data_IF_327672337102
#
_entry.id   IF_327672337102
#
_cell.length_a   1.000
_cell.length_b   1.000
_cell.length_c   1.000
_cell.angle_alpha   90.00
_cell.angle_beta   90.00
_cell.angle_gamma   90.00
#
_symmetry.space_group_name_H-M   'P 1'
#
loop_
_entity.id
_entity.type
_entity.pdbx_description
1 polymer ?
#
# COMPACT_ATOMS: atom_id res chain seq x y z
N UNK A 1 -43.99 38.49 24.08
CA UNK A 1 -43.54 37.01 23.20
C UNK A 1 -42.33 37.61 22.43
N UNK A 2 -41.37 36.87 23.49
CA UNK A 2 -39.89 37.77 22.92
C UNK A 2 -38.76 36.57 23.43
N UNK A 3 -39.00 35.33 22.92
CA UNK A 3 -37.87 34.65 23.46
C UNK A 3 -37.43 33.30 22.69
N UNK A 4 -38.44 32.87 21.38
CA UNK A 4 -38.42 32.17 20.97
C UNK A 4 -37.64 31.72 19.58
N UNK A 5 -37.25 33.40 19.18
CA UNK A 5 -36.37 33.53 18.14
C UNK A 5 -34.63 33.33 17.97
N UNK A 6 -34.40 33.19 19.10
CA UNK A 6 -32.77 32.84 19.09
C UNK A 6 -32.26 31.76 18.35
N UNK A 7 -33.00 30.77 18.65
CA UNK A 7 -32.34 28.81 18.41
C UNK A 7 -32.38 29.02 17.10
N UNK A 8 -33.07 29.56 16.03
CA UNK A 8 -33.34 29.29 14.52
C UNK A 8 -31.95 29.82 13.93
N UNK A 9 -31.49 30.29 13.99
CA UNK A 9 -30.04 31.32 13.18
C UNK A 9 -28.87 30.94 13.62
N UNK A 10 -28.57 29.76 14.34
CA UNK A 10 -27.61 28.85 14.73
C UNK A 10 -27.00 27.20 13.98
N UNK A 11 -28.57 27.17 13.78
CA UNK A 11 -28.51 25.38 13.16
C UNK A 11 -27.50 25.10 12.13
N UNK A 12 -27.57 26.00 10.97
CA UNK A 12 -26.85 25.17 10.02
C UNK A 12 -25.35 25.61 9.86
N UNK A 13 -24.34 26.48 10.81
CA UNK A 13 -23.53 26.57 10.66
C UNK A 13 -22.38 25.76 10.52
N UNK A 14 -22.83 24.43 11.69
CA UNK A 14 -22.05 23.11 12.06
C UNK A 14 -22.27 22.12 11.33
N UNK A 15 -22.23 22.38 9.98
CA UNK A 15 -22.67 21.15 8.79
C UNK A 15 -21.48 20.82 7.80
N UNK A 16 -20.23 21.92 7.61
CA UNK A 16 -19.51 21.96 6.75
C UNK A 16 -17.84 22.46 7.21
N UNK A 17 -17.83 21.83 8.15
CA UNK A 17 -15.97 21.38 8.67
C UNK A 17 -16.03 19.76 7.80
N UNK A 18 -16.52 19.15 7.11
CA UNK A 18 -15.76 18.35 6.46
C UNK A 18 -14.18 18.53 6.08
N UNK A 19 -13.24 18.18 6.62
CA UNK A 19 -11.95 18.69 6.39
C UNK A 19 -11.57 18.08 4.68
N UNK A 20 -11.23 19.32 4.08
CA UNK A 20 -10.89 18.77 2.57
C UNK A 20 -10.05 18.26 2.46
N UNK A 21 -9.80 17.11 2.70
CA UNK A 21 -8.70 16.42 3.13
C UNK A 21 -8.60 15.50 1.80
N UNK A 22 -9.22 15.41 1.00
CA UNK A 22 -9.81 14.92 -0.55
C UNK A 22 -9.49 15.55 -1.74
N UNK A 23 -9.62 16.93 -1.62
CA UNK A 23 -9.50 17.92 -2.44
C UNK A 23 -8.43 18.30 -3.50
N UNK A 24 -7.27 17.54 -3.13
CA UNK A 24 -5.99 17.27 -3.48
C UNK A 24 -6.61 17.01 -5.24
N UNK A 25 -5.00 16.95 -6.17
CA UNK A 25 -5.28 16.51 -7.69
C UNK A 25 -4.37 15.37 -7.26
N UNK A 26 -4.83 14.15 -6.52
CA UNK A 26 -4.29 13.02 -6.80
C UNK A 26 -5.67 12.29 -7.22
N UNK A 27 -5.03 11.63 -9.02
CA UNK A 27 -5.89 10.92 -9.73
C UNK A 27 -6.91 9.84 -9.36
N UNK A 28 -6.12 9.29 -8.16
CA UNK A 28 -6.86 7.87 -7.30
C UNK A 28 -7.71 8.53 -6.42
N UNK A 29 -7.97 9.72 -5.90
CA UNK A 29 -8.71 10.30 -4.55
C UNK A 29 -9.62 11.16 -5.50
N UNK A 30 -9.55 12.54 -6.23
CA UNK A 30 -10.50 12.78 -7.30
C UNK A 30 -11.39 12.57 -8.02
N UNK A 31 -12.69 13.70 -7.19
CA UNK A 31 -13.71 12.72 -7.41
C UNK A 31 -14.17 11.80 -8.62
N UNK A 32 -14.95 10.86 -8.40
CA UNK A 32 -15.48 9.85 -8.82
C UNK A 32 -16.12 10.13 -10.56
N UNK A 33 -16.16 10.88 -11.00
CA UNK A 33 -16.33 11.94 -12.49
C UNK A 33 -15.21 12.50 -13.32
N UNK A 34 -13.98 12.25 -13.04
CA UNK A 34 -12.78 12.50 -13.60
C UNK A 34 -12.44 11.43 -15.00
N UNK A 35 -12.64 10.21 -15.09
CA UNK A 35 -12.52 9.66 -16.28
C UNK A 35 -11.21 9.19 -16.12
N UNK A 36 -10.73 9.02 -14.51
CA UNK A 36 -9.54 7.92 -14.41
C UNK A 36 -9.98 6.48 -14.52
N UNK A 37 -9.15 5.59 -14.68
CA UNK A 37 -8.85 4.33 -14.24
C UNK A 37 -9.39 4.04 -13.18
N UNK A 38 -8.52 4.40 -11.98
CA UNK A 38 -9.44 4.13 -10.32
C UNK A 38 -11.06 4.81 -10.60
N UNK A 39 -11.34 5.84 -10.60
CA UNK A 39 -12.75 6.26 -11.01
C UNK A 39 -13.39 5.25 -11.86
N UNK A 40 -13.56 4.57 -12.64
CA UNK A 40 -14.04 3.34 -13.40
C UNK A 40 -14.35 2.39 -12.37
N UNK A 41 -12.90 1.81 -12.10
CA UNK A 41 -13.07 0.87 -10.90
C UNK A 41 -14.32 0.86 -9.96
N UNK A 42 -14.35 2.26 -9.45
CA UNK A 42 -15.10 2.61 -8.44
C UNK A 42 -16.56 2.49 -8.64
N UNK A 43 -16.87 2.96 -9.91
CA UNK A 43 -18.50 2.57 -10.71
C UNK A 43 -18.50 0.98 -10.80
N UNK A 44 -17.67 0.68 -11.32
CA UNK A 44 -18.02 -1.03 -11.05
C UNK A 44 -18.15 -2.08 -10.29
N UNK A 45 -17.08 -1.43 -9.05
CA UNK A 45 -17.27 -2.13 -7.94
C UNK A 45 -18.55 -1.88 -7.08
N UNK A 46 -19.26 -0.71 -7.03
CA UNK A 46 -20.39 -0.01 -6.64
C UNK A 46 -21.59 -1.05 -7.40
N UNK A 47 -21.44 -1.32 -9.04
CA UNK A 47 -22.23 -1.76 -9.22
C UNK A 47 -22.78 -3.53 -9.05
N UNK A 48 -21.14 -3.94 -8.97
CA UNK A 48 -20.61 -5.46 -7.90
C UNK A 48 -21.35 -5.66 -6.83
N UNK A 49 -20.91 -5.01 -6.67
CA UNK A 49 -21.67 -4.95 -4.64
C UNK A 49 -23.46 -4.19 -4.66
N UNK A 50 -23.85 -4.24 -5.85
CA UNK A 50 -25.37 -4.26 -5.98
C UNK A 50 -25.88 -5.60 -6.94
N UNK A 51 -24.98 -6.28 -7.12
CA UNK A 51 -25.09 -7.25 -7.83
C UNK A 51 -25.39 -7.14 -9.83
N UNK A 52 -25.60 -5.94 -10.00
CA UNK A 52 -25.28 -5.49 -11.68
C UNK A 52 -24.06 -5.87 -12.53
N UNK A 53 -22.99 -5.81 -11.62
CA UNK A 53 -21.87 -6.42 -12.48
C UNK A 53 -20.62 -7.54 -12.00
N UNK A 54 -20.02 -8.29 -12.60
CA UNK A 54 -18.90 -8.84 -12.19
C UNK A 54 -17.87 -7.85 -11.33
N UNK A 55 -17.44 -9.26 -10.30
CA UNK A 55 -16.36 -8.10 -9.68
C UNK A 55 -15.45 -7.44 -10.10
N UNK A 56 -14.74 -6.70 -10.00
CA UNK A 56 -13.65 -5.96 -10.97
C UNK A 56 -12.48 -6.44 -9.73
N UNK A 57 -11.37 -7.49 -10.67
CA UNK A 57 -10.12 -8.03 -9.71
C UNK A 57 -9.28 -7.24 -9.69
N UNK A 58 -9.10 -5.84 -10.43
CA UNK A 58 -7.43 -5.61 -10.43
C UNK A 58 -7.83 -3.60 -9.99
N UNK A 59 -6.91 -3.06 -9.34
CA UNK A 59 -7.45 -1.78 -9.00
C UNK A 59 -6.32 -1.18 -9.57
N UNK A 60 -6.70 -0.27 -10.82
CA UNK A 60 -5.85 0.90 -11.22
C UNK A 60 -5.32 1.85 -10.63
N UNK A 61 -4.23 1.62 -10.07
CA UNK A 61 -3.57 2.60 -9.33
C UNK A 61 -2.75 3.46 -10.56
N UNK A 62 -2.86 4.78 -10.63
CA UNK A 62 -2.53 5.67 -11.29
C UNK A 62 -1.13 6.67 -10.28
N UNK A 63 0.20 6.26 -10.72
CA UNK A 63 1.04 7.36 -10.17
C UNK A 63 0.42 8.74 -10.39
N UNK A 64 0.22 9.79 -9.24
CA UNK A 64 0.34 11.15 -9.25
C UNK A 64 1.19 12.02 -9.58
N UNK A 65 0.95 11.86 -10.93
CA UNK A 65 2.01 12.46 -12.18
C UNK A 65 2.98 13.61 -11.60
N UNK A 66 1.83 14.35 -10.93
CA UNK A 66 2.78 15.72 -10.43
C UNK A 66 2.77 15.23 -8.47
N UNK A 67 3.99 15.95 -8.18
CA UNK A 67 4.84 15.74 -7.21
C UNK A 67 4.35 17.37 -7.43
N UNK A 68 3.89 17.88 -5.94
CA UNK A 68 4.08 19.05 -5.45
C UNK A 68 4.88 19.86 -5.75
N UNK A 69 5.41 20.91 -6.02
CA UNK A 69 6.80 21.30 -5.93
C UNK A 69 7.56 21.84 -4.09
N UNK A 70 8.40 22.18 -4.40
CA UNK A 70 8.75 22.94 -3.00
C UNK A 70 7.54 24.24 -2.22
N UNK A 71 7.51 24.89 -3.33
CA UNK A 71 6.74 26.03 -3.10
C UNK A 71 5.52 25.87 -2.90
N UNK A 72 4.87 24.84 -3.85
CA UNK A 72 3.35 24.13 -3.43
C UNK A 72 3.31 23.94 -2.31
N UNK A 73 4.23 23.16 -1.58
CA UNK A 73 4.09 22.96 -0.34
C UNK A 73 4.03 23.93 0.60
N UNK A 74 4.98 25.02 1.10
CA UNK A 74 5.10 25.97 1.57
C UNK A 74 3.51 27.24 1.66
N UNK A 75 2.86 26.49 1.24
CA UNK A 75 1.20 27.36 1.25
C UNK A 75 1.17 28.62 0.14
N UNK A 76 2.12 28.76 -1.10
CA UNK A 76 1.99 29.55 -2.04
C UNK A 76 1.09 28.86 -3.20
N UNK A 77 -0.49 28.90 -2.75
CA UNK A 77 -1.38 28.35 -3.72
C UNK A 77 -1.12 28.88 -5.26
N UNK A 78 -0.65 27.68 -5.98
CA UNK A 78 -0.85 28.29 -7.62
C UNK A 78 -2.31 27.91 -7.19
N UNK A 79 -2.84 28.91 -8.29
CA UNK A 79 -4.39 28.88 -8.65
C UNK A 79 -5.11 27.70 -9.14
N UNK A 80 -6.17 27.37 -8.51
CA UNK A 80 -6.79 26.19 -8.95
C UNK A 80 -6.70 26.06 -10.62
N UNK A 81 -5.96 25.23 -11.33
CA UNK A 81 -5.59 25.06 -12.76
C UNK A 81 -7.00 24.16 -12.77
N UNK A 82 -8.54 24.76 -13.62
CA UNK A 82 -9.71 24.15 -14.26
C UNK A 82 -8.69 24.29 -15.39
N UNK A 83 -9.05 22.37 -15.82
CA UNK A 83 -8.71 21.90 -16.91
C UNK A 83 -7.67 22.06 -17.82
N UNK A 84 -7.03 20.91 -17.94
CA UNK A 84 -6.00 20.21 -19.38
C UNK A 84 -6.09 18.85 -19.38
N UNK A 85 -6.70 18.33 -19.94
CA UNK A 85 -7.03 17.19 -20.56
C UNK A 85 -5.53 16.70 -21.28
N UNK A 86 -4.50 15.88 -20.64
CA UNK A 86 -3.22 15.66 -21.29
C UNK A 86 -3.66 14.69 -22.50
N UNK A 87 -3.24 15.01 -23.86
CA UNK A 87 -3.12 14.57 -24.77
C UNK A 87 -1.98 13.30 -24.23
N UNK A 88 -2.04 12.04 -24.68
CA UNK A 88 -1.39 11.14 -24.71
C UNK A 88 -0.02 11.46 -25.59
N UNK A 89 1.24 11.63 -24.40
CA UNK A 89 2.20 11.65 -25.20
C UNK A 89 2.84 10.56 -24.63
N UNK A 90 2.94 8.99 -25.63
CA UNK A 90 3.94 8.05 -25.18
C UNK A 90 4.75 8.30 -25.59
N UNK A 91 5.76 8.72 -24.24
CA UNK A 91 7.06 8.34 -24.79
C UNK A 91 7.49 6.86 -23.58
N UNK A 92 7.52 6.16 -24.59
CA UNK A 92 7.99 4.46 -24.32
C UNK A 92 9.16 4.67 -23.13
N UNK A 93 8.89 4.20 -22.04
CA UNK A 93 10.02 3.78 -20.78
C UNK A 93 11.20 3.64 -21.45
N UNK A 94 12.45 4.20 -21.31
CA UNK A 94 13.63 3.32 -21.71
C UNK A 94 14.11 2.19 -21.29
N UNK A 95 14.65 1.30 -21.72
CA UNK A 95 14.63 -0.54 -21.95
C UNK A 95 14.91 -0.73 -20.19
N UNK A 96 14.00 -1.83 -20.06
CA UNK A 96 14.18 -2.21 -18.74
C UNK A 96 15.19 -2.97 -18.89
N UNK A 97 16.47 -2.61 -17.76
CA UNK A 97 17.65 -3.86 -17.65
C UNK A 97 16.90 -5.35 -17.86
N UNK A 98 18.36 -5.98 -19.20
CA UNK A 98 17.61 -7.15 -19.23
C UNK A 98 17.95 -8.48 -18.00
N UNK A 99 18.51 -7.72 -16.49
CA UNK A 99 18.85 -8.22 -15.59
C UNK A 99 17.63 -8.15 -14.31
N UNK A 100 16.54 -7.15 -15.11
CA UNK A 100 15.47 -7.16 -13.66
C UNK A 100 14.74 -8.55 -14.09
N UNK A 101 15.03 -8.77 -12.59
CA UNK A 101 14.02 -10.21 -12.10
C UNK A 101 12.35 -9.94 -12.47
N UNK A 102 12.16 -10.74 -13.52
CA UNK A 102 10.78 -10.32 -13.77
C UNK A 102 10.04 -11.03 -12.46
N UNK A 103 9.55 -9.97 -11.77
CA UNK A 103 8.81 -10.90 -10.59
C UNK A 103 7.24 -11.32 -11.10
N UNK A 104 7.87 -13.04 -11.18
CA UNK A 104 6.57 -13.88 -11.19
C UNK A 104 5.96 -14.17 -9.97
N UNK A 105 4.73 -12.98 -9.86
CA UNK A 105 3.80 -13.91 -8.95
C UNK A 105 3.88 -15.33 -8.12
N UNK A 106 4.73 -15.57 -6.78
CA UNK A 106 4.62 -16.95 -6.54
C UNK A 106 2.97 -17.52 -6.65
N UNK A 107 2.86 -18.44 -5.64
CA UNK A 107 1.37 -18.78 -5.72
C UNK A 107 0.19 -17.98 -5.42
N UNK A 108 0.70 -17.06 -4.42
CA UNK A 108 -0.40 -15.22 -4.69
C UNK A 108 0.15 -14.43 -5.55
N UNK A 109 -0.81 -13.99 -5.82
CA UNK A 109 -0.67 -12.76 -6.73
C UNK A 109 -0.25 -11.68 -5.98
N UNK A 110 1.18 -11.22 -5.86
CA UNK A 110 1.86 -9.93 -5.46
C UNK A 110 3.11 -10.89 -4.15
N UNK A 111 3.22 -11.71 -3.87
CA UNK A 111 4.56 -12.43 -3.22
C UNK A 111 5.64 -11.52 -2.95
N UNK A 112 6.09 -11.64 -4.52
CA UNK A 112 7.23 -11.15 -4.85
C UNK A 112 7.17 -9.50 -4.45
N UNK A 113 6.37 -8.70 -4.58
CA UNK A 113 6.13 -7.31 -4.18
C UNK A 113 6.08 -6.84 -2.76
N UNK A 114 5.69 -7.77 -2.16
CA UNK A 114 5.20 -7.91 -0.54
C UNK A 114 6.61 -8.19 -0.13
N UNK A 115 7.65 -9.30 -0.02
CA UNK A 115 8.87 -9.95 -0.11
C UNK A 115 9.98 -8.61 -0.29
N UNK A 116 9.54 -7.78 -1.27
CA UNK A 116 10.31 -7.15 -1.51
C UNK A 116 10.31 -5.92 -0.65
N UNK A 117 9.09 -5.18 -0.29
CA UNK A 117 8.54 -4.06 0.52
C UNK A 117 9.46 -4.54 1.79
N UNK A 118 8.98 -5.60 2.08
CA UNK A 118 9.95 -6.16 3.57
C UNK A 118 10.71 -5.98 4.22
N UNK A 119 11.34 -6.50 2.70
CA UNK A 119 13.25 -6.91 3.06
C UNK A 119 14.06 -5.23 2.21
N UNK A 120 13.18 -3.71 2.13
CA UNK A 120 13.67 -2.49 2.04
C UNK A 120 12.70 -1.93 3.74
N UNK A 121 11.64 -2.76 4.48
CA UNK A 121 11.27 -1.86 5.59
C UNK A 121 12.16 -2.55 6.57
N UNK A 122 12.70 -3.38 6.70
CA UNK A 122 13.29 -4.03 7.74
C UNK A 122 15.08 -3.71 7.04
N UNK A 123 16.09 -3.56 8.54
CA UNK A 123 17.64 -2.56 8.03
C UNK A 123 18.52 -3.31 8.89
N UNK A 124 18.61 -4.40 9.31
CA UNK A 124 18.72 -5.12 9.92
C UNK A 124 19.32 -6.35 9.45
N UNK A 125 20.37 -7.19 9.44
CA UNK A 125 21.28 -8.23 8.90
C UNK A 125 20.54 -9.83 9.74
N UNK A 126 20.05 -10.70 8.57
CA UNK A 126 19.64 -12.07 9.56
C UNK A 126 20.33 -12.09 10.58
N UNK A 127 20.08 -13.17 11.84
CA UNK A 127 20.73 -13.06 12.90
C UNK A 127 20.75 -11.87 13.76
N UNK A 128 20.36 -11.05 13.53
CA UNK A 128 20.33 -9.24 14.36
C UNK A 128 18.95 -9.44 14.95
N UNK A 129 18.60 -9.95 16.52
CA UNK A 129 17.28 -9.70 16.93
C UNK A 129 16.94 -8.70 16.85
N UNK A 130 16.10 -8.01 16.64
CA UNK A 130 15.33 -6.88 16.35
C UNK A 130 14.12 -6.48 17.65
N UNK A 131 13.64 -8.01 17.58
CA UNK A 131 12.08 -8.29 18.10
C UNK A 131 12.60 -8.73 19.19
N UNK A 132 12.37 -8.32 20.19
CA UNK A 132 12.00 -9.04 21.50
C UNK A 132 11.12 -10.35 21.58
N UNK A 133 11.60 -11.08 21.77
CA UNK A 133 10.95 -12.74 22.05
C UNK A 133 10.52 -13.13 23.19
N UNK A 134 10.03 -13.24 24.54
CA UNK A 134 10.01 -13.91 26.02
C UNK A 134 9.74 -15.02 25.59
N UNK A 135 9.60 -15.70 24.35
CA UNK A 135 9.72 -17.63 24.38
C UNK A 135 9.98 -17.70 22.70
N UNK A 136 9.70 -19.14 22.69
CA UNK A 136 10.55 -19.60 21.33
C UNK A 136 11.24 -20.69 21.14
N UNK A 137 11.17 -21.70 20.88
CA UNK A 137 12.08 -23.00 20.50
C UNK A 137 12.38 -23.08 19.12
N UNK A 138 13.93 -23.17 19.07
CA UNK A 138 14.48 -22.89 17.47
C UNK A 138 14.13 -24.86 16.93
N UNK A 139 14.41 -25.59 17.59
CA UNK A 139 13.28 -26.87 17.20
C UNK A 139 11.96 -26.83 17.04
N UNK A 140 11.11 -25.99 17.39
CA UNK A 140 9.88 -25.71 17.29
C UNK A 140 9.88 -25.48 15.89
N UNK A 141 10.32 -24.27 15.96
CA UNK A 141 10.57 -23.15 14.71
C UNK A 141 11.27 -23.91 13.28
N UNK A 142 12.32 -24.80 13.39
CA UNK A 142 12.86 -25.89 12.48
C UNK A 142 11.77 -27.11 11.94
N UNK A 143 10.47 -27.36 12.66
CA UNK A 143 9.89 -28.23 12.46
C UNK A 143 8.73 -27.53 11.81
N UNK A 144 8.10 -26.70 11.76
CA UNK A 144 7.37 -25.67 11.01
C UNK A 144 7.91 -25.29 9.98
N UNK A 145 8.70 -24.79 9.78
CA UNK A 145 9.35 -24.20 8.57
C UNK A 145 9.63 -25.29 7.74
N UNK A 146 9.80 -26.74 7.73
CA UNK A 146 9.59 -27.88 7.11
C UNK A 146 8.02 -28.06 6.16
N UNK A 147 7.61 -27.60 6.86
CA UNK A 147 5.91 -27.45 6.49
C UNK A 147 5.73 -26.12 5.27
N UNK A 148 6.67 -25.72 4.92
CA UNK A 148 6.44 -24.46 3.72
C UNK A 148 7.18 -25.22 2.49
N UNK A 149 7.06 -24.69 1.44
CA UNK A 149 7.56 -25.24 -0.17
C UNK A 149 8.52 -24.53 -0.19
N UNK A 150 9.09 -23.34 0.01
CA UNK A 150 10.19 -22.06 0.33
C UNK A 150 10.57 -21.15 1.42
N UNK A 151 12.15 -20.79 1.38
CA UNK A 151 11.86 -19.86 2.58
C UNK A 151 10.93 -18.21 2.49
N UNK A 152 10.87 -18.32 0.86
CA UNK A 152 10.12 -17.20 0.28
C UNK A 152 8.31 -17.44 0.91
N UNK A 153 8.24 -18.30 1.10
CA UNK A 153 6.41 -18.68 1.12
C UNK A 153 6.72 -18.64 2.98
N UNK A 154 7.40 -19.15 3.64
CA UNK A 154 7.60 -19.33 5.10
C UNK A 154 7.19 -18.02 5.46
N UNK A 155 8.37 -16.67 5.16
CA UNK A 155 8.46 -15.43 5.05
C UNK A 155 6.99 -14.56 4.67
N UNK A 156 6.53 -15.02 3.39
CA UNK A 156 5.04 -14.32 2.91
C UNK A 156 4.05 -14.82 4.03
N UNK A 157 3.68 -15.89 4.56
CA UNK A 157 2.97 -16.55 5.79
C UNK A 157 2.91 -16.09 7.00
N UNK A 158 4.78 -15.60 7.42
CA UNK A 158 4.83 -15.22 8.74
C UNK A 158 4.63 -13.36 8.52
N UNK A 159 4.33 -12.91 7.55
CA UNK A 159 3.97 -11.52 7.48
C UNK A 159 2.56 -11.15 7.20
N UNK A 160 2.42 -12.25 6.41
CA UNK A 160 0.57 -12.32 6.67
C UNK A 160 -0.26 -12.55 8.18
N UNK A 161 0.89 -13.62 8.81
CA UNK A 161 0.41 -13.71 10.15
C UNK A 161 0.28 -12.68 11.78
N UNK A 162 1.05 -11.38 10.60
CA UNK A 162 0.97 -10.26 12.04
C UNK A 162 2.58 -10.44 12.13
N UNK A 163 3.56 -11.24 11.46
CA UNK A 163 5.01 -10.87 11.83
C UNK A 163 5.32 -9.77 10.89
N UNK A 164 6.63 -8.88 12.02
CA UNK A 164 7.30 -9.27 12.88
C UNK A 164 6.84 -9.14 14.43
N UNK A 165 5.99 -7.98 14.24
CA UNK A 165 5.14 -7.49 15.38
C UNK A 165 5.11 -9.02 16.23
N UNK A 166 4.15 -9.77 15.94
CA UNK A 166 3.27 -11.25 16.57
C UNK A 166 3.92 -11.93 15.58
N UNK A 167 4.73 -13.08 16.53
CA UNK A 167 4.83 -14.64 16.01
C UNK A 167 3.79 -15.48 16.60
N UNK A 168 2.85 -15.70 16.49
CA UNK A 168 1.82 -16.75 16.56
C UNK A 168 2.44 -18.41 16.42
N UNK A 169 2.95 -18.54 15.57
CA UNK A 169 3.69 -20.21 15.25
C UNK A 169 5.12 -19.84 15.54
N UNK A 170 5.59 -19.37 16.31
CA UNK A 170 7.33 -19.09 16.79
C UNK A 170 8.03 -19.60 15.97
N UNK A 171 8.17 -18.89 14.27
CA UNK A 171 8.82 -19.18 13.23
C UNK A 171 10.36 -17.85 13.09
N UNK A 172 10.25 -17.23 14.13
CA UNK A 172 11.32 -16.63 14.54
C UNK A 172 11.94 -16.39 16.14
N UNK A 173 12.30 -17.49 16.12
CA UNK A 173 12.87 -17.81 17.53
C UNK A 173 13.87 -16.65 18.14
N UNK A 174 14.83 -16.43 17.33
CA UNK A 174 15.95 -15.40 17.36
C UNK A 174 16.03 -13.74 17.09
N UNK A 175 14.11 -13.22 16.46
CA UNK A 175 13.66 -12.30 16.99
C UNK A 175 14.19 -11.44 15.84
N UNK A 176 15.03 -11.80 14.48
CA UNK A 176 15.41 -10.77 13.82
C UNK A 176 14.84 -10.82 12.79
N UNK A 177 13.26 -10.97 12.75
CA UNK A 177 12.42 -10.61 11.18
C UNK A 177 12.22 -11.82 10.24
N UNK A 178 13.29 -12.56 10.29
CA UNK A 178 13.24 -13.15 9.15
C UNK A 178 13.43 -14.74 9.41
N UNK A 179 12.00 -15.26 8.75
CA UNK A 179 12.08 -16.90 9.14
C UNK A 179 12.38 -17.78 7.79
N UNK A 180 12.71 -19.27 8.99
CA UNK A 180 12.89 -20.33 7.84
C UNK A 180 14.34 -19.87 6.72
N UNK A 181 15.51 -19.67 7.22
CA UNK A 181 16.46 -19.11 6.36
C UNK A 181 16.04 -18.03 5.77
N UNK A 182 15.25 -17.10 5.61
CA UNK A 182 14.67 -16.14 4.57
C UNK A 182 15.93 -15.17 4.29
N UNK A 183 16.45 -14.49 3.27
CA UNK A 183 17.54 -13.34 3.45
C UNK A 183 16.75 -12.31 2.58
N UNK A 184 16.86 -11.63 2.89
CA UNK A 184 16.21 -10.27 2.90
C UNK A 184 17.24 -9.49 1.66
N UNK A 185 18.54 -9.74 1.64
CA UNK A 185 20.12 -8.71 1.04
C UNK A 185 19.75 -8.86 -0.91
N UNK A 186 19.58 -9.99 -1.36
CA UNK A 186 18.82 -10.01 -2.83
C UNK A 186 17.98 -8.98 -3.39
N UNK A 187 17.27 -8.73 -2.06
CA UNK A 187 15.74 -7.86 -2.32
C UNK A 187 16.39 -6.57 -2.27
N UNK A 188 16.94 -6.11 -1.54
CA UNK A 188 17.71 -5.34 -1.24
C UNK A 188 18.88 -4.19 -2.21
N UNK A 189 19.13 -5.91 -3.36
CA UNK A 189 20.18 -4.84 -3.98
C UNK A 189 19.61 -4.54 -5.33
N UNK A 190 18.55 -4.48 -5.61
CA UNK A 190 17.37 -4.22 -6.82
C UNK A 190 17.70 -2.56 -6.81
N UNK A 191 18.72 -1.63 -6.44
CA UNK A 191 18.73 -0.36 -6.09
C UNK A 191 19.77 0.26 -7.38
N UNK A 192 20.29 -0.58 -8.49
CA UNK A 192 21.14 0.39 -9.20
C UNK A 192 20.66 0.40 -10.74
#
# INVERSE_FOLDING_TARGET
>A
MQRIAILAVFGPVLALSACAENTGWNPNYSAMNNGTGYATYSQEREAALQGKAPIPRVIPVQLPAEAPTPEAIMGKRAPAQTAATPAAATKAPAGVPADAQVATSGPYPGSTPVLVRYAHQEDQAPGTGKYTRSGGSVAAAERACRGFASADAAQTAFIAAGGPMIDPRGLDPDGDGFVCGWDPRPFRQSRM
#
